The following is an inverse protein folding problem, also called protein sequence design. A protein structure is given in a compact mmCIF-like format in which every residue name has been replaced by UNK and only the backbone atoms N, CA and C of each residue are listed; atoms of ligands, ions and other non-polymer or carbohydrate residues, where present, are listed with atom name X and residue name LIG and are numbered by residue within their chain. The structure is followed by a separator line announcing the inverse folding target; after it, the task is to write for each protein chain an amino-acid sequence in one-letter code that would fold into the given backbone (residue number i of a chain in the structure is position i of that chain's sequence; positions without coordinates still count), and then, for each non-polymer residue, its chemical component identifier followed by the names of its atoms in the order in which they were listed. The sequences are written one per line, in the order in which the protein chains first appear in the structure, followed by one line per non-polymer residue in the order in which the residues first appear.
data_IF_996207477509
#
_entry.id   IF_996207477509
#
_cell.length_a   1.000
_cell.length_b   1.000
_cell.length_c   1.000
_cell.angle_alpha   90.00
_cell.angle_beta   90.00
_cell.angle_gamma   90.00
#
_symmetry.space_group_name_H-M   'P 1'
#
loop_
_entity.id
_entity.type
_entity.pdbx_description
1 polymer ?
#
# COMPACT_ATOMS: atom_id res chain seq x y z
N UNK A 1 20.72 12.85 -4.75
CA UNK A 1 19.50 12.55 -4.66
C UNK A 1 19.04 12.20 -4.71
N UNK A 2 18.55 12.42 -4.23
CA UNK A 2 17.96 11.87 -4.65
C UNK A 2 17.17 11.23 -4.37
N UNK A 3 17.01 11.45 -4.11
CA UNK A 3 15.68 10.96 -4.18
C UNK A 3 15.47 10.68 -4.36
N UNK A 4 14.84 10.58 -4.13
CA UNK A 4 13.92 10.47 -3.68
C UNK A 4 13.18 9.86 -4.53
N UNK A 5 13.15 8.81 -4.13
CA UNK A 5 11.61 8.12 -4.68
C UNK A 5 10.53 8.95 -3.85
N UNK A 6 9.98 9.78 -4.45
CA UNK A 6 8.13 10.66 -4.47
C UNK A 6 7.41 9.19 -4.41
N UNK A 7 6.53 9.40 -3.45
CA UNK A 7 5.35 8.59 -3.52
C UNK A 7 4.28 9.66 -4.14
N UNK A 8 3.26 9.06 -4.78
CA UNK A 8 1.99 9.55 -5.27
C UNK A 8 1.04 9.38 -4.19
N UNK A 9 0.29 10.53 -3.32
CA UNK A 9 -0.67 10.23 -2.73
C UNK A 9 -2.16 10.09 -3.25
N UNK A 10 -2.77 8.49 -2.99
CA UNK A 10 -4.18 8.14 -3.44
C UNK A 10 -4.71 7.70 -2.37
N UNK A 11 -5.91 7.25 -2.44
CA UNK A 11 -7.17 6.91 -1.95
C UNK A 11 -6.87 5.43 -1.77
N UNK A 12 -6.98 4.47 -1.17
CA UNK A 12 -6.99 2.89 -1.30
C UNK A 12 -8.02 2.80 -2.06
N UNK A 13 -8.92 3.53 -2.42
CA UNK A 13 -10.22 2.84 -3.25
C UNK A 13 -9.71 2.75 -4.93
N UNK A 14 -8.76 3.63 -4.60
CA UNK A 14 -8.73 4.20 -6.17
C UNK A 14 -7.10 2.82 -6.99
N UNK A 15 -6.53 2.24 -5.92
CA UNK A 15 -6.02 1.23 -6.23
C UNK A 15 -6.28 -0.17 -6.99
N UNK A 16 -5.79 -0.92 -7.78
CA UNK A 16 -5.83 -1.70 -8.75
C UNK A 16 -5.78 -2.89 -7.69
N UNK A 17 -6.88 -4.05 -8.17
CA UNK A 17 -6.03 -5.44 -7.33
C UNK A 17 -5.12 -5.80 -7.74
N UNK A 18 -4.28 -6.14 -6.72
CA UNK A 18 -3.14 -6.90 -7.44
C UNK A 18 -1.73 -5.25 -6.60
N UNK A 19 -2.33 -4.59 -6.71
CA UNK A 19 -1.58 -3.57 -7.05
C UNK A 19 -0.41 -3.00 -5.28
N UNK A 20 0.80 -3.19 -5.37
CA UNK A 20 1.04 -2.53 -4.71
C UNK A 20 1.83 -1.36 -3.92
N UNK A 21 1.25 -1.29 -2.83
CA UNK A 21 1.27 0.09 -2.02
C UNK A 21 2.27 0.29 -0.86
N UNK A 22 2.40 1.65 -0.71
CA UNK A 22 3.13 1.98 0.68
C UNK A 22 1.78 2.28 1.56
N UNK A 23 2.12 2.09 2.92
CA UNK A 23 1.21 2.67 3.99
C UNK A 23 2.02 3.62 4.74
N UNK A 24 1.99 4.61 4.83
CA UNK A 24 2.83 5.50 5.67
C UNK A 24 2.76 5.34 6.95
N UNK A 25 1.31 5.21 8.05
CA UNK A 25 1.42 4.80 8.98
C UNK A 25 1.96 3.49 9.79
N UNK A 26 1.89 2.57 9.39
CA UNK A 26 3.07 1.51 9.60
C UNK A 26 4.61 1.39 8.81
N UNK A 27 4.93 2.51 7.55
CA UNK A 27 6.06 2.29 6.82
C UNK A 27 6.22 1.19 6.26
N UNK A 28 5.17 0.49 6.00
CA UNK A 28 5.14 -0.90 5.49
C UNK A 28 4.85 -1.25 4.09
N UNK A 29 4.84 -1.91 3.14
CA UNK A 29 4.70 -2.29 1.87
C UNK A 29 3.54 -2.99 1.98
N UNK A 30 2.17 -3.22 1.43
CA UNK A 30 1.17 -3.79 0.92
C UNK A 30 0.66 -4.28 -0.31
N UNK A 31 0.15 -5.52 -0.57
CA UNK A 31 -0.70 -5.85 -2.01
C UNK A 31 -1.82 -5.72 -1.63
N UNK A 32 -2.74 -4.88 -2.28
CA UNK A 32 -4.49 -4.84 -2.51
C UNK A 32 -4.88 -5.86 -3.51
N UNK A 33 -5.37 -6.64 -1.94
CA UNK A 33 -6.57 -7.97 -2.89
C UNK A 33 -7.49 -8.00 -2.59
N UNK A 34 -8.81 -6.89 -2.28
CA UNK A 34 -10.27 -6.79 -2.27
C UNK A 34 -10.17 -5.02 -2.15
N UNK A 35 -11.77 -4.73 -1.96
CA UNK A 35 -11.85 -3.43 -1.62
C UNK A 35 -11.37 -2.80 -0.58
N UNK A 36 -11.03 -3.76 0.89
CA UNK A 36 -10.95 -3.29 2.40
C UNK A 36 -9.50 -4.46 2.81
N UNK A 37 -8.93 -4.66 2.04
CA UNK A 37 -8.17 -6.02 2.46
C UNK A 37 -7.01 -5.86 1.67
N UNK A 38 -5.49 -5.82 2.31
CA UNK A 38 -4.20 -5.67 1.44
C UNK A 38 -3.59 -7.04 2.83
N UNK A 39 -2.59 -7.65 2.21
CA UNK A 39 -1.45 -8.52 3.43
C UNK A 39 -0.48 -7.33 3.15
N UNK A 40 0.13 -6.95 4.29
CA UNK A 40 1.62 -6.81 4.06
C UNK A 40 2.66 -7.76 3.83
N UNK A 41 3.86 -6.94 2.60
CA UNK A 41 4.88 -8.00 1.95
C UNK A 41 5.71 -7.59 2.02
N UNK A 42 6.47 -6.42 3.15
CA UNK A 42 7.09 -6.21 3.59
C UNK A 42 7.57 -6.46 5.17
N UNK A 43 8.79 -6.15 5.58
CA UNK A 43 9.11 -6.30 7.12
C UNK A 43 8.85 -7.61 7.32
N UNK A 44 8.15 -8.08 8.06
CA UNK A 44 7.56 -9.51 8.46
C UNK A 44 6.48 -10.03 7.62
N UNK A 45 6.08 -9.34 7.18
CA UNK A 45 4.84 -9.84 6.59
C UNK A 45 5.15 -10.72 5.21
N UNK A 46 4.48 -11.27 4.95
CA UNK A 46 4.81 -12.69 3.63
C UNK A 46 3.49 -12.77 3.03
N UNK A 47 2.54 -11.81 2.77
CA UNK A 47 1.56 -11.37 1.81
C UNK A 47 0.30 -12.77 2.05
N UNK A 48 0.05 -13.28 3.27
CA UNK A 48 -0.71 -14.05 3.15
C UNK A 48 -1.47 -13.58 4.45
N UNK A 49 -1.61 -12.95 5.27
CA UNK A 49 -2.08 -12.19 6.60
C UNK A 49 -2.90 -11.03 5.73
N UNK A 50 -4.14 -10.72 5.61
CA UNK A 50 -4.66 -9.04 5.12
C UNK A 50 -5.15 -8.49 6.31
N UNK A 51 -4.39 -7.12 6.31
CA UNK A 51 -4.79 -5.91 7.17
C UNK A 51 -6.17 -5.38 6.43
N UNK A 52 -6.89 -4.71 7.32
CA UNK A 52 -8.23 -4.03 7.07
C UNK A 52 -7.78 -2.46 6.59
N UNK A 53 -8.41 -2.13 5.60
CA UNK A 53 -8.04 -0.59 5.47
C UNK A 53 -9.59 -0.40 5.32
N UNK A 54 -9.82 0.86 5.06
CA UNK A 54 -10.58 1.96 5.00
C UNK A 54 -10.68 2.73 3.78
N UNK A 55 -11.13 2.17 2.54
CA UNK A 55 -11.35 2.78 1.23
C UNK A 55 -11.08 4.42 0.77
N UNK A 56 -11.04 5.25 1.88
CA UNK A 56 -10.49 6.64 2.24
C UNK A 56 -9.28 6.71 3.15
N UNK A 57 -8.50 5.55 3.29
CA UNK A 57 -7.64 5.44 3.49
C UNK A 57 -6.06 6.55 2.37
N UNK A 58 -5.53 7.35 2.81
CA UNK A 58 -4.18 7.76 1.77
C UNK A 58 -2.67 6.40 1.96
N UNK A 59 -3.00 6.02 1.08
CA UNK A 59 -1.80 5.50 0.88
C UNK A 59 -0.39 5.87 -0.41
N UNK A 60 0.46 5.74 -0.52
CA UNK A 60 1.63 5.59 -1.48
C UNK A 60 2.13 4.79 -2.26
N UNK A 61 2.08 5.39 -3.58
CA UNK A 61 2.14 4.60 -4.94
C UNK A 61 3.61 4.94 -5.17
N UNK A 62 4.45 4.26 -6.23
CA UNK A 62 5.30 4.67 -6.69
C UNK A 62 5.50 5.14 -7.91
N UNK A 63 6.13 6.44 -7.78
CA UNK A 63 5.86 7.37 -9.01
C UNK A 63 7.47 7.08 -9.79
N UNK A 64 7.39 6.61 -10.99
CA UNK A 64 8.76 6.74 -11.91
C UNK A 64 8.72 7.76 -13.00
#
# INVERSE_FOLDING_TARGET
MATDSKLLRVKFRDLALGQTFYDPISAEYFVKRSACLAPMISGIGNGTIPDEFDEDDIVGIGQN
#
